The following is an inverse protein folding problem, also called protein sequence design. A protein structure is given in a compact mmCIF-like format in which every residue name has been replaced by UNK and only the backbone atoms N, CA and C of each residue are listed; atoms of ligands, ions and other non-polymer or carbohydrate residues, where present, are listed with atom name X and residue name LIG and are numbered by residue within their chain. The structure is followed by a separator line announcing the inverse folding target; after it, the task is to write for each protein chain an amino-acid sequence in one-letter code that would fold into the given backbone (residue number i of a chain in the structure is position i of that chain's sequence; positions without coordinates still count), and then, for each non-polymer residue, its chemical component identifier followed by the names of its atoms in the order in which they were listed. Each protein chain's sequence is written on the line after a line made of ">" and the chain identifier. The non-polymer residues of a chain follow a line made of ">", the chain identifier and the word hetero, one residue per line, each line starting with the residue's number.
data_IF_624226761368
#
_entry.id   IF_624226761368
#
_cell.length_a   1.000
_cell.length_b   1.000
_cell.length_c   1.000
_cell.angle_alpha   90.00
_cell.angle_beta   90.00
_cell.angle_gamma   90.00
#
_symmetry.space_group_name_H-M   'P 1'
#
loop_
_entity.id
_entity.type
_entity.pdbx_description
1 polymer ?
#
# COMPACT_ATOMS: atom_id res chain seq x y z
N UNK A 1 17.70 13.05 -11.04
CA UNK A 1 16.69 12.70 -11.05
C UNK A 1 16.03 12.24 -12.81
N UNK A 2 15.51 10.86 -13.09
CA UNK A 2 14.78 10.78 -14.12
C UNK A 2 13.46 11.47 -14.35
N UNK A 3 13.41 12.36 -15.05
CA UNK A 3 11.67 12.84 -15.09
C UNK A 3 10.96 11.74 -15.45
N UNK A 4 10.44 10.62 -14.82
CA UNK A 4 9.67 9.60 -15.18
C UNK A 4 8.31 10.02 -14.92
N UNK A 5 7.58 10.29 -16.19
CA UNK A 5 6.39 10.17 -16.62
C UNK A 5 5.88 8.89 -16.51
N UNK A 6 4.82 9.30 -15.47
CA UNK A 6 3.57 8.30 -14.88
C UNK A 6 3.14 7.99 -16.22
N UNK A 7 3.64 6.15 -16.72
CA UNK A 7 2.72 5.73 -17.62
C UNK A 7 0.84 6.02 -17.41
N UNK A 8 0.53 6.14 -19.32
CA UNK A 8 -1.13 6.05 -19.03
C UNK A 8 -1.86 4.81 -18.39
N UNK A 9 -3.27 4.99 -17.96
CA UNK A 9 -4.10 4.22 -17.91
C UNK A 9 -4.15 2.91 -18.59
N UNK A 10 -3.76 3.71 -20.47
CA UNK A 10 -3.82 2.56 -21.44
C UNK A 10 -2.39 1.66 -21.49
N UNK A 11 -1.54 2.59 -21.48
CA UNK A 11 0.12 1.79 -21.04
C UNK A 11 0.35 1.42 -20.43
N UNK A 12 -0.19 0.93 -19.14
CA UNK A 12 -0.24 0.07 -17.86
C UNK A 12 -1.51 -1.07 -18.50
N UNK A 13 -2.78 -0.70 -19.30
CA UNK A 13 -3.70 -2.11 -19.47
C UNK A 13 -2.57 -3.02 -20.90
N UNK A 14 -2.05 -2.11 -21.51
CA UNK A 14 -1.52 -2.72 -22.80
C UNK A 14 -0.27 -3.80 -22.19
N UNK A 15 0.64 -3.19 -20.95
CA UNK A 15 1.75 -3.87 -20.33
C UNK A 15 0.71 -5.52 -19.70
N UNK A 16 -0.45 -5.23 -19.07
CA UNK A 16 -0.86 -6.73 -18.06
C UNK A 16 -1.30 -7.44 -19.40
N UNK A 17 -1.97 -7.14 -20.70
CA UNK A 17 -1.96 -8.04 -21.64
C UNK A 17 -1.05 -8.70 -22.00
N UNK A 18 0.01 -7.90 -22.18
CA UNK A 18 1.49 -8.18 -22.30
C UNK A 18 1.55 -9.47 -21.59
N UNK A 19 1.23 -9.37 -20.60
CA UNK A 19 1.78 -10.31 -19.24
C UNK A 19 1.20 -11.61 -19.49
N UNK A 20 -0.05 -11.20 -19.44
CA UNK A 20 -1.20 -12.64 -20.24
C UNK A 20 -0.57 -13.36 -20.94
N UNK A 21 -0.39 -13.40 -21.97
CA UNK A 21 0.42 -13.39 -23.48
C UNK A 21 1.72 -14.17 -23.10
N UNK A 22 2.62 -13.57 -22.48
CA UNK A 22 4.00 -14.53 -21.72
C UNK A 22 3.76 -15.45 -21.08
N UNK A 23 2.43 -15.72 -20.09
CA UNK A 23 2.44 -16.39 -19.58
C UNK A 23 1.60 -17.83 -20.52
N UNK A 24 1.37 -17.84 -21.61
CA UNK A 24 1.08 -18.60 -22.31
C UNK A 24 -0.34 -18.60 -22.89
N UNK A 25 -1.08 -17.92 -22.00
CA UNK A 25 -2.53 -17.74 -21.86
C UNK A 25 -2.82 -16.74 -22.84
N UNK A 26 -4.30 -17.32 -24.00
CA UNK A 26 -4.94 -16.05 -24.74
C UNK A 26 -5.64 -15.10 -23.86
N UNK A 27 -4.94 -13.77 -24.42
CA UNK A 27 -5.47 -12.66 -23.86
C UNK A 27 -7.11 -12.14 -23.94
N UNK A 28 -7.45 -12.99 -25.12
CA UNK A 28 -8.49 -12.50 -26.20
C UNK A 28 -9.74 -13.45 -25.89
N UNK A 29 -9.32 -14.72 -25.04
CA UNK A 29 -10.79 -15.24 -24.53
C UNK A 29 -11.63 -14.45 -23.77
N UNK A 30 -12.98 -14.60 -23.45
CA UNK A 30 -13.93 -14.09 -22.85
C UNK A 30 -13.31 -13.93 -21.43
N UNK A 31 -12.83 -14.70 -20.49
CA UNK A 31 -12.44 -15.06 -18.98
C UNK A 31 -11.59 -13.97 -18.92
N UNK A 32 -10.44 -13.42 -19.77
CA UNK A 32 -9.56 -12.42 -20.22
C UNK A 32 -9.47 -11.06 -20.48
N UNK A 33 -10.64 -10.97 -21.46
CA UNK A 33 -10.43 -9.47 -22.21
C UNK A 33 -10.46 -8.39 -21.71
N UNK A 34 -11.27 -8.44 -20.31
CA UNK A 34 -11.41 -7.47 -19.58
C UNK A 34 -10.27 -7.52 -18.27
N UNK A 35 -9.68 -8.31 -18.07
CA UNK A 35 -8.43 -8.69 -17.09
C UNK A 35 -7.64 -7.47 -16.91
N UNK A 36 -6.90 -6.73 -18.00
CA UNK A 36 -5.87 -5.72 -18.00
C UNK A 36 -6.52 -4.58 -17.37
N UNK A 37 -7.91 -4.40 -17.72
CA UNK A 37 -8.55 -2.92 -16.62
C UNK A 37 -9.19 -3.46 -15.45
N UNK A 38 -9.08 -4.79 -15.24
CA UNK A 38 -9.86 -5.19 -13.46
C UNK A 38 -8.16 -4.93 -12.55
N UNK A 39 -6.97 -5.46 -13.34
CA UNK A 39 -6.03 -5.44 -12.61
C UNK A 39 -5.50 -3.85 -12.23
N UNK A 40 -5.15 -3.07 -13.55
CA UNK A 40 -4.88 -1.72 -13.23
C UNK A 40 -5.81 -0.87 -12.25
N UNK A 41 -7.06 -1.13 -12.09
CA UNK A 41 -8.16 -0.64 -11.19
C UNK A 41 -7.55 -1.20 -9.64
N UNK A 42 -7.21 -2.48 -9.93
CA UNK A 42 -6.71 -2.88 -8.18
C UNK A 42 -5.55 -2.49 -7.78
N UNK A 43 -4.83 -2.27 -9.37
CA UNK A 43 -3.50 -1.27 -8.55
C UNK A 43 -3.60 -0.01 -7.71
N UNK A 44 -4.18 0.63 -8.34
CA UNK A 44 -4.48 1.83 -8.00
C UNK A 44 -5.16 2.07 -6.74
N UNK A 45 -6.07 0.79 -6.17
CA UNK A 45 -6.29 0.74 -4.75
C UNK A 45 -5.21 -0.02 -3.83
N UNK A 46 -4.36 -0.87 -4.47
CA UNK A 46 -3.06 -1.58 -3.99
C UNK A 46 -2.02 -0.33 -3.69
N UNK A 47 -1.77 0.20 -4.58
CA UNK A 47 -0.68 1.30 -4.68
C UNK A 47 -0.52 2.90 -4.48
N UNK A 48 -2.43 2.86 -3.78
CA UNK A 48 -3.05 4.26 -3.48
C UNK A 48 -1.99 4.98 -2.09
N UNK A 49 -1.21 4.47 -1.61
CA UNK A 49 -0.21 4.94 -0.61
C UNK A 49 0.58 5.66 -1.02
N UNK A 50 0.81 5.61 -2.36
CA UNK A 50 1.92 7.04 -3.36
C UNK A 50 1.22 8.25 -3.44
N UNK A 51 -0.04 8.31 -3.57
CA UNK A 51 -0.83 9.50 -3.59
C UNK A 51 -1.09 9.90 -2.79
N UNK A 52 -0.85 9.87 -1.02
CA UNK A 52 -0.95 10.22 0.02
C UNK A 52 0.18 11.19 0.15
N UNK A 53 -0.50 11.82 1.33
CA UNK A 53 1.03 12.71 2.31
C UNK A 53 1.10 11.97 3.39
N UNK A 54 2.28 11.57 3.49
CA UNK A 54 2.45 11.20 5.25
C UNK A 54 2.06 12.21 6.47
N UNK A 55 2.46 13.24 6.20
CA UNK A 55 2.35 14.32 6.79
C UNK A 55 0.44 14.86 7.12
N UNK A 56 -0.07 14.65 6.38
CA UNK A 56 -1.48 14.83 6.13
C UNK A 56 -1.97 13.80 6.85
N UNK A 57 -1.95 12.37 7.06
CA UNK A 57 -2.19 11.19 7.58
C UNK A 57 -1.58 11.39 8.83
N UNK A 58 -0.89 11.69 9.30
CA UNK A 58 0.13 11.76 10.69
C UNK A 58 -0.24 12.97 11.64
N UNK A 59 -1.10 14.20 11.00
CA UNK A 59 -1.39 15.21 11.42
C UNK A 59 -2.22 15.05 12.39
N UNK A 60 -2.98 13.92 12.38
CA UNK A 60 -4.58 13.57 13.16
C UNK A 60 -3.74 12.82 14.83
N UNK A 61 -3.44 14.30 15.88
CA UNK A 61 -3.13 13.71 16.76
C UNK A 61 -4.20 14.24 18.12
N UNK A 62 -4.31 13.42 18.71
CA UNK A 62 -5.46 13.47 19.76
C UNK A 62 -4.70 14.81 21.24
N UNK A 63 -5.28 16.09 21.43
CA UNK A 63 -4.85 16.50 22.46
C UNK A 63 -5.17 16.63 23.92
N UNK A 64 -5.93 15.59 24.11
CA UNK A 64 -6.32 15.00 25.32
C UNK A 64 -6.27 13.89 25.55
N UNK A 65 -4.69 14.09 26.47
CA UNK A 65 -3.82 12.52 26.97
C UNK A 65 -3.72 12.92 28.15
N UNK A 66 -4.37 13.63 28.94
CA UNK A 66 -3.80 14.06 29.97
C UNK A 66 -4.37 12.30 31.17
N UNK A 67 -3.21 12.15 31.73
CA UNK A 67 -3.45 10.86 32.71
C UNK A 67 -3.14 9.22 32.40
N UNK A 68 -3.03 9.13 30.88
CA UNK A 68 -2.53 7.88 30.80
C UNK A 68 -0.89 7.62 30.84
N UNK A 69 -0.76 6.66 32.03
CA UNK A 69 0.41 6.22 32.41
C UNK A 69 0.45 4.24 32.17
N UNK A 70 -0.49 3.88 31.11
CA UNK A 70 -0.37 2.64 31.35
C UNK A 70 -0.36 2.78 29.57
N UNK A 71 0.24 1.39 28.84
CA UNK A 71 0.99 1.28 28.03
C UNK A 71 -0.35 1.26 27.03
N UNK A 72 -0.35 1.69 25.81
CA UNK A 72 -1.47 2.04 24.99
C UNK A 72 -1.69 0.81 23.91
N UNK A 73 -1.84 -0.03 23.83
CA UNK A 73 -2.08 -1.56 22.91
C UNK A 73 -2.93 -1.32 21.47
N UNK A 74 -2.41 -1.44 20.26
CA UNK A 74 -3.35 -1.57 19.06
C UNK A 74 -2.97 -2.55 18.53
N UNK A 75 -4.14 -3.96 18.58
CA UNK A 75 -4.19 -5.00 18.01
C UNK A 75 -4.82 -5.06 16.71
N UNK A 76 -4.13 -6.56 16.02
CA UNK A 76 -4.84 -6.89 14.64
C UNK A 76 -5.24 -5.54 13.96
N UNK A 77 -3.87 -4.76 13.43
CA UNK A 77 -4.19 -3.79 12.44
C UNK A 77 -4.06 -4.84 11.45
N UNK A 78 -4.56 -4.50 10.76
CA UNK A 78 -4.34 -5.23 9.20
C UNK A 78 -3.45 -4.71 8.28
N UNK A 79 -2.25 -5.51 7.84
CA UNK A 79 -1.20 -5.16 6.96
C UNK A 79 -1.58 -5.64 5.53
N UNK A 80 -1.42 -5.07 4.66
CA UNK A 80 -1.49 -5.38 3.32
C UNK A 80 -0.49 -4.67 2.75
N UNK A 81 0.84 -5.37 2.03
CA UNK A 81 1.94 -5.20 1.24
C UNK A 81 2.19 -5.73 0.09
N UNK A 82 3.16 -5.02 -0.56
CA UNK A 82 3.41 -6.31 -1.70
C UNK A 82 4.84 -6.24 -1.67
N UNK A 83 5.97 -7.34 -2.22
CA UNK A 83 6.81 -7.15 -2.35
C UNK A 83 7.73 -6.45 -3.39
N UNK A 84 8.97 -5.87 -3.13
CA UNK A 84 9.37 -5.29 -3.61
C UNK A 84 10.19 -6.28 -5.63
N UNK A 85 10.51 -7.22 -5.15
CA UNK A 85 10.88 -8.55 -5.76
C UNK A 85 9.71 -8.83 -6.90
N UNK A 86 8.64 -9.05 -6.63
CA UNK A 86 7.54 -9.52 -7.26
C UNK A 86 6.67 -9.24 -7.81
N UNK A 87 6.32 -8.40 -6.59
CA UNK A 87 4.89 -7.61 -6.63
C UNK A 87 3.51 -8.52 -5.75
N UNK A 88 4.36 -9.61 -5.53
CA UNK A 88 3.20 -10.29 -4.63
C UNK A 88 3.01 -10.16 -3.47
N UNK A 89 1.85 -10.23 -2.93
CA UNK A 89 0.92 -9.34 -2.01
C UNK A 89 1.63 -10.60 -0.87
N UNK A 90 1.57 -9.67 0.25
CA UNK A 90 1.99 -10.20 1.88
C UNK A 90 1.10 -9.67 2.60
N UNK A 91 0.11 -10.59 3.25
CA UNK A 91 -1.02 -10.13 4.44
C UNK A 91 -0.57 -10.66 5.32
N UNK A 92 -1.18 -9.58 6.63
CA UNK A 92 -0.41 -10.06 7.64
C UNK A 92 -1.04 -8.64 8.99
N UNK A 93 -0.93 -8.87 10.32
CA UNK A 93 -1.25 -7.97 11.28
C UNK A 93 -0.37 -7.71 11.94
N UNK A 94 -0.50 -6.47 12.69
CA UNK A 94 0.25 -5.90 13.41
C UNK A 94 0.17 -5.93 14.75
N UNK A 95 0.53 -5.75 16.18
CA UNK A 95 0.30 -5.18 17.31
C UNK A 95 1.73 -4.05 17.52
N UNK A 96 0.78 -2.79 18.03
CA UNK A 96 1.99 -1.62 18.20
C UNK A 96 1.36 -1.56 19.99
N UNK A 97 1.85 -1.11 20.88
CA UNK A 97 2.33 -1.25 22.01
C UNK A 97 3.37 0.07 22.45
N UNK A 98 2.75 1.36 22.74
CA UNK A 98 3.89 2.65 23.23
C UNK A 98 3.07 2.87 24.73
N UNK A 99 4.37 3.80 24.94
CA UNK A 99 4.08 4.21 26.69
C UNK A 99 3.69 6.20 25.50
N UNK A 100 2.57 6.53 26.33
CA UNK A 100 2.72 7.87 26.31
C UNK A 100 3.37 8.94 26.86
N UNK A 101 4.43 9.04 26.13
CA UNK A 101 5.73 10.17 27.02
C UNK A 101 5.19 11.71 26.40
N UNK A 102 5.16 12.33 27.60
CA UNK A 102 5.19 13.98 26.63
C UNK A 102 6.49 14.22 26.14
N UNK A 103 7.35 13.52 25.31
CA UNK A 103 8.60 14.02 24.91
C UNK A 103 8.74 13.05 23.70
N UNK A 104 8.63 14.15 22.53
CA UNK A 104 9.40 14.18 20.73
C UNK A 104 9.42 12.78 20.18
N UNK A 105 8.65 12.60 19.62
CA UNK A 105 8.58 11.34 18.58
C UNK A 105 10.67 10.96 17.95
N UNK A 106 10.68 10.11 18.41
CA UNK A 106 11.93 9.44 18.00
C UNK A 106 11.20 8.49 17.06
N UNK A 107 11.21 8.64 15.63
CA UNK A 107 10.96 7.00 14.67
C UNK A 107 11.83 6.05 15.07
N UNK A 108 11.75 5.27 15.86
CA UNK A 108 12.39 3.65 15.43
C UNK A 108 12.58 3.56 14.43
N UNK A 109 13.52 3.49 13.10
CA UNK A 109 13.07 2.61 12.13
C UNK A 109 13.58 0.93 12.57
N UNK A 110 13.13 0.01 12.46
CA UNK A 110 13.50 -0.93 12.38
C UNK A 110 12.77 -1.66 11.56
N UNK A 111 13.73 -2.58 10.33
CA UNK A 111 13.22 -2.84 9.42
C UNK A 111 13.17 -4.57 9.68
#
# INVERSE_FOLDING_TARGET
>A
MTDNKKPTREEAEAAVRTMLAWTGDNPDREGLVETPKRVVRAYEQFFAGYEMDPKEVLSKVFEEVEGYDEMVIVKDIRVESHCEHHIVPILGKAHVGYYHFIVTLNFFKYF
#
